data_IF_947741922508
#
_entry.id   IF_947741922508
#
_cell.length_a   1.000
_cell.length_b   1.000
_cell.length_c   1.000
_cell.angle_alpha   90.00
_cell.angle_beta   90.00
_cell.angle_gamma   90.00
#
_symmetry.space_group_name_H-M   'P 1'
#
loop_
_entity.id
_entity.type
_entity.pdbx_description
1 polymer ?
#
# COMPACT_ATOMS: atom_id res chain seq x y z
N UNK A 1 68.72 74.43 54.26
CA UNK A 1 68.88 72.80 53.49
C UNK A 1 68.30 71.90 53.00
N UNK A 2 66.71 72.35 52.13
CA UNK A 2 65.81 71.11 52.26
C UNK A 2 66.06 70.27 51.16
N UNK A 3 66.20 68.81 51.88
CA UNK A 3 66.30 67.70 51.03
C UNK A 3 64.87 67.67 50.64
N UNK A 4 64.22 67.90 49.32
CA UNK A 4 63.18 67.87 48.78
C UNK A 4 62.82 66.21 49.06
N UNK A 5 61.60 66.07 48.95
CA UNK A 5 61.21 64.38 48.75
C UNK A 5 60.90 64.03 47.25
N UNK A 6 61.77 63.58 47.14
CA UNK A 6 61.61 62.86 44.93
C UNK A 6 60.34 62.90 45.61
N UNK A 7 59.31 63.18 44.35
CA UNK A 7 57.96 62.04 44.20
C UNK A 7 58.44 61.23 43.53
N UNK A 8 57.91 59.71 43.38
CA UNK A 8 58.27 58.69 42.80
C UNK A 8 56.97 58.88 41.92
N UNK A 9 57.05 59.23 40.63
CA UNK A 9 55.65 59.58 39.64
C UNK A 9 56.21 58.09 39.39
N UNK A 10 56.71 57.40 38.61
CA UNK A 10 56.53 55.42 38.23
C UNK A 10 55.62 54.99 39.20
N UNK A 11 55.44 54.84 40.06
CA UNK A 11 54.46 54.23 41.17
C UNK A 11 53.22 54.49 41.15
N UNK A 12 52.57 55.76 40.97
CA UNK A 12 51.61 56.69 40.78
C UNK A 12 51.30 56.38 39.57
N UNK A 13 51.92 56.43 38.56
CA UNK A 13 51.47 55.99 37.46
C UNK A 13 51.21 54.72 37.06
N UNK A 14 51.85 53.64 37.74
CA UNK A 14 51.40 51.82 37.80
C UNK A 14 50.19 52.10 38.45
N UNK A 15 50.13 52.34 39.32
CA UNK A 15 48.91 52.49 40.44
C UNK A 15 47.40 53.06 39.23
N UNK A 16 47.45 53.99 38.48
CA UNK A 16 46.61 54.23 38.03
C UNK A 16 46.17 53.46 36.70
N UNK A 17 47.36 53.07 36.01
CA UNK A 17 46.85 52.12 34.78
C UNK A 17 46.58 50.72 35.18
N UNK A 18 46.34 50.63 36.46
CA UNK A 18 45.75 49.12 37.30
C UNK A 18 44.46 49.62 37.53
N UNK A 19 44.13 50.79 38.40
CA UNK A 19 43.26 50.99 38.02
C UNK A 19 42.20 51.34 36.99
N UNK A 20 42.67 52.03 35.78
CA UNK A 20 42.23 51.98 34.95
C UNK A 20 41.62 50.65 34.14
N UNK A 21 43.08 49.69 34.29
CA UNK A 21 42.70 48.00 33.77
C UNK A 21 41.49 47.28 34.39
N UNK A 22 41.65 47.52 35.93
CA UNK A 22 40.43 46.85 36.58
C UNK A 22 39.12 47.32 36.29
N UNK A 23 38.88 49.03 36.18
CA UNK A 23 37.56 49.54 35.62
C UNK A 23 37.69 48.75 33.84
N UNK A 24 38.47 48.88 33.47
CA UNK A 24 38.07 48.22 31.91
C UNK A 24 37.45 47.15 32.10
N UNK A 25 38.05 46.22 32.79
CA UNK A 25 37.92 44.86 33.21
C UNK A 25 36.15 44.70 33.47
N UNK A 26 35.83 45.36 34.56
CA UNK A 26 34.80 45.02 34.76
C UNK A 26 33.56 45.88 33.75
N UNK A 27 34.18 46.74 33.00
CA UNK A 27 33.09 47.27 32.07
C UNK A 27 33.11 45.96 30.92
N UNK A 28 34.34 45.11 30.68
CA UNK A 28 34.02 44.18 29.54
C UNK A 28 32.77 42.97 29.73
N UNK A 29 32.90 42.84 31.85
CA UNK A 29 32.38 41.98 32.31
C UNK A 29 31.01 42.10 32.40
N UNK A 30 30.39 43.45 32.86
CA UNK A 30 29.49 43.87 32.17
C UNK A 30 28.76 43.59 31.30
N UNK A 31 29.43 43.64 29.83
CA UNK A 31 28.93 43.95 28.84
C UNK A 31 28.78 42.50 28.29
N UNK A 32 29.59 41.88 28.73
CA UNK A 32 29.26 40.07 28.39
C UNK A 32 27.98 39.65 29.13
N UNK A 33 28.08 40.38 30.16
CA UNK A 33 26.77 39.83 31.15
C UNK A 33 25.60 40.04 30.45
N UNK A 34 25.84 41.42 29.81
CA UNK A 34 24.42 41.67 29.25
C UNK A 34 24.12 41.52 27.96
N UNK A 35 25.23 41.20 27.19
CA UNK A 35 24.87 40.94 25.59
C UNK A 35 24.64 39.45 25.60
N UNK A 36 24.84 38.17 26.87
CA UNK A 36 24.31 36.97 27.11
C UNK A 36 23.06 36.70 27.60
N UNK A 37 22.56 37.87 28.32
CA UNK A 37 20.89 37.77 28.67
C UNK A 37 19.95 38.25 27.69
N UNK A 38 20.76 39.09 26.73
CA UNK A 38 19.90 39.62 25.17
C UNK A 38 20.35 38.24 24.37
N UNK A 39 21.37 37.61 24.24
CA UNK A 39 21.26 36.45 23.41
C UNK A 39 20.23 35.35 24.12
N UNK A 40 19.91 35.27 25.69
CA UNK A 40 19.36 34.29 26.26
C UNK A 40 17.72 34.69 25.84
N UNK A 41 17.42 35.68 26.01
CA UNK A 41 16.36 36.34 25.52
C UNK A 41 15.69 36.48 24.09
N UNK A 42 16.62 36.50 23.18
CA UNK A 42 16.29 36.06 21.95
C UNK A 42 16.35 34.61 21.82
N UNK A 43 16.97 33.42 22.30
CA UNK A 43 16.56 32.35 22.44
C UNK A 43 15.00 31.95 23.17
N UNK A 44 15.30 33.04 24.06
CA UNK A 44 13.42 32.11 24.94
C UNK A 44 12.48 32.83 23.67
N UNK A 45 12.42 33.72 23.46
CA UNK A 45 11.64 34.34 22.31
C UNK A 45 11.43 33.71 20.86
N UNK A 46 12.68 32.73 20.56
CA UNK A 46 12.69 31.59 19.71
C UNK A 46 11.86 30.56 19.96
N UNK A 47 12.29 30.13 20.98
CA UNK A 47 11.38 28.72 21.73
C UNK A 47 10.25 28.97 21.75
N UNK A 48 9.41 29.60 22.24
CA UNK A 48 7.88 29.76 22.25
C UNK A 48 7.32 30.06 21.41
N UNK A 49 8.02 30.95 20.09
CA UNK A 49 7.53 31.33 18.61
C UNK A 49 7.34 29.46 17.64
N UNK A 50 8.50 28.82 17.80
CA UNK A 50 9.42 27.56 17.33
C UNK A 50 8.59 26.75 17.75
N UNK A 51 7.16 26.25 17.64
CA UNK A 51 6.30 25.07 18.02
C UNK A 51 7.32 23.81 17.51
N UNK A 52 7.50 22.35 17.59
CA UNK A 52 8.17 21.31 17.63
C UNK A 52 7.69 21.05 16.12
N UNK A 53 7.31 21.54 15.41
CA UNK A 53 6.75 20.83 14.05
C UNK A 53 8.18 21.50 12.82
N UNK A 54 8.90 22.71 13.79
CA UNK A 54 9.65 23.39 12.27
C UNK A 54 11.10 22.57 12.80
N UNK A 55 11.75 21.58 12.81
CA UNK A 55 12.90 21.10 12.58
C UNK A 55 13.22 21.34 11.18
N UNK A 56 14.53 22.51 11.30
CA UNK A 56 15.07 22.89 9.87
C UNK A 56 15.85 21.97 9.34
N UNK A 57 16.38 21.12 9.80
CA UNK A 57 17.13 19.98 8.85
C UNK A 57 15.76 18.43 8.47
N UNK A 58 14.68 18.62 9.09
CA UNK A 58 13.61 18.13 8.34
C UNK A 58 13.56 19.04 6.50
N UNK A 59 14.49 18.68 6.14
CA UNK A 59 14.38 20.09 4.61
C UNK A 59 13.17 20.26 3.73
N UNK A 60 13.34 20.54 2.75
CA UNK A 60 11.96 21.24 2.54
C UNK A 60 11.02 20.29 1.64
N UNK A 61 10.00 20.87 2.09
CA UNK A 61 8.42 20.64 1.74
C UNK A 61 8.54 19.90 0.06
N UNK A 62 8.41 18.73 0.14
CA UNK A 62 8.54 18.26 -1.00
C UNK A 62 7.51 18.90 -1.92
N UNK A 63 7.18 19.45 -2.94
CA UNK A 63 6.69 19.71 -3.86
C UNK A 63 6.33 19.34 -4.91
N UNK A 64 5.42 18.10 -4.94
CA UNK A 64 5.38 16.84 -6.16
C UNK A 64 4.58 17.86 -6.97
N UNK A 65 4.45 18.13 -8.15
CA UNK A 65 4.02 18.41 -9.25
C UNK A 65 3.98 17.14 -9.89
N UNK A 66 2.56 16.72 -9.43
CA UNK A 66 2.06 15.72 -10.55
C UNK A 66 1.18 16.26 -11.80
N UNK A 67 1.49 16.32 -13.17
CA UNK A 67 0.98 16.96 -13.91
C UNK A 67 -0.36 16.18 -13.61
N UNK A 68 -1.99 17.10 -13.25
CA UNK A 68 -3.06 16.39 -13.04
C UNK A 68 -3.94 17.18 -14.30
N UNK A 69 -4.35 15.94 -15.46
CA UNK A 69 -4.77 15.94 -16.59
C UNK A 69 -6.14 16.62 -16.79
N UNK A 70 -6.40 17.99 -16.80
CA UNK A 70 -7.94 18.01 -16.97
C UNK A 70 -9.30 17.99 -18.09
N UNK A 71 -8.37 16.94 -18.48
CA UNK A 71 -9.54 16.60 -20.14
C UNK A 71 -10.03 14.71 -19.77
N UNK A 72 -10.80 14.79 -20.34
CA UNK A 72 -11.23 13.07 -20.17
C UNK A 72 -10.58 12.34 -21.24
N UNK A 73 -10.68 10.97 -20.64
CA UNK A 73 -10.22 9.88 -21.97
C UNK A 73 -11.02 9.97 -23.42
N UNK A 74 -12.24 10.45 -22.88
CA UNK A 74 -12.90 10.38 -24.35
C UNK A 74 -12.86 11.69 -25.33
N UNK A 75 -12.31 13.27 -24.63
CA UNK A 75 -11.31 14.17 -25.39
C UNK A 75 -10.44 14.04 -25.72
N UNK A 76 -9.43 13.13 -25.63
CA UNK A 76 -8.08 12.58 -25.27
C UNK A 76 -8.40 11.67 -26.48
N UNK A 77 -9.04 11.00 -27.10
CA UNK A 77 -9.12 9.96 -27.82
C UNK A 77 -10.19 10.12 -29.29
N UNK A 78 -9.65 11.30 -29.92
CA UNK A 78 -10.64 12.11 -30.69
C UNK A 78 -10.03 11.76 -32.35
N UNK A 79 -10.36 10.40 -33.17
CA UNK A 79 -9.42 10.43 -34.27
C UNK A 79 -11.23 10.29 -35.33
N UNK A 80 -10.81 9.92 -36.59
CA UNK A 80 -12.09 9.66 -37.56
C UNK A 80 -12.52 8.18 -37.63
N UNK A 81 -11.72 7.29 -36.63
CA UNK A 81 -11.89 5.94 -36.90
C UNK A 81 -12.57 5.83 -35.35
N UNK A 82 -14.19 5.98 -35.35
CA UNK A 82 -14.69 5.56 -34.39
C UNK A 82 -14.83 4.63 -33.70
N UNK A 83 -14.72 3.24 -34.41
CA UNK A 83 -13.91 1.64 -34.03
C UNK A 83 -13.24 1.69 -32.63
N UNK A 84 -11.94 2.59 -33.54
CA UNK A 84 -10.56 2.67 -33.01
C UNK A 84 -10.77 3.82 -31.41
N UNK A 85 -11.67 4.54 -32.01
CA UNK A 85 -11.77 5.22 -30.60
C UNK A 85 -12.52 4.04 -28.88
N UNK A 86 -13.53 3.88 -29.13
CA UNK A 86 -14.00 2.59 -28.58
C UNK A 86 -12.58 1.78 -28.35
N UNK A 87 -12.06 1.30 -29.13
CA UNK A 87 -11.38 0.09 -28.54
C UNK A 87 -10.44 1.08 -27.54
N UNK A 88 -9.62 2.18 -27.88
CA UNK A 88 -8.75 2.91 -27.25
C UNK A 88 -9.59 3.41 -25.68
N UNK A 89 -10.40 3.55 -25.75
CA UNK A 89 -11.33 4.25 -25.03
C UNK A 89 -11.27 3.38 -23.32
N UNK A 90 -11.77 1.69 -24.03
CA UNK A 90 -11.74 0.47 -23.29
C UNK A 90 -9.95 0.26 -22.46
N UNK A 91 -9.32 0.22 -23.32
CA UNK A 91 -8.11 -0.08 -22.75
C UNK A 91 -7.37 0.92 -21.96
N UNK A 92 -7.52 2.45 -22.03
CA UNK A 92 -6.96 3.32 -21.48
C UNK A 92 -7.54 3.65 -20.71
N UNK A 93 -9.19 2.97 -20.08
CA UNK A 93 -9.84 3.18 -19.20
C UNK A 93 -9.66 1.88 -18.08
N UNK A 94 -9.12 0.65 -19.02
CA UNK A 94 -8.77 0.02 -17.91
C UNK A 94 -7.33 0.00 -17.35
N UNK A 95 -6.55 0.54 -17.93
CA UNK A 95 -5.26 1.03 -17.81
C UNK A 95 -4.98 2.35 -16.42
N UNK A 96 -6.20 2.97 -16.65
CA UNK A 96 -6.12 4.19 -15.79
C UNK A 96 -6.55 3.19 -14.42
N UNK A 97 -7.42 2.30 -14.07
CA UNK A 97 -7.98 1.75 -13.44
C UNK A 97 -7.22 1.25 -12.40
N UNK A 98 -5.91 0.62 -13.72
CA UNK A 98 -4.88 -0.13 -13.17
C UNK A 98 -4.05 0.76 -12.17
N UNK A 99 -3.68 1.90 -12.78
CA UNK A 99 -2.97 2.80 -12.10
C UNK A 99 -3.39 3.07 -10.92
N UNK A 100 -4.63 3.41 -10.74
CA UNK A 100 -4.95 3.54 -9.25
C UNK A 100 -5.12 2.80 -8.68
N UNK A 101 -5.48 1.32 -9.02
CA UNK A 101 -5.53 0.25 -7.73
C UNK A 101 -4.08 0.03 -7.42
N UNK A 102 -3.12 0.22 -7.96
CA UNK A 102 -1.40 0.29 -7.94
C UNK A 102 -1.22 0.97 -6.81
N UNK A 103 -1.96 2.26 -6.72
CA UNK A 103 -1.52 3.61 -5.89
C UNK A 103 -2.20 3.13 -5.00
N UNK A 104 -3.49 3.01 -4.65
CA UNK A 104 -4.10 2.34 -3.87
C UNK A 104 -3.51 1.29 -2.83
N UNK A 105 -3.45 -0.30 -3.23
CA UNK A 105 -2.60 -0.77 -2.64
C UNK A 105 -1.09 -0.25 -2.01
N UNK A 106 -0.78 0.39 -2.72
CA UNK A 106 0.54 1.16 -2.16
C UNK A 106 0.30 2.08 -0.84
N UNK A 107 -0.68 2.75 -0.74
CA UNK A 107 -0.66 3.78 -0.05
C UNK A 107 -1.14 3.45 0.97
N UNK A 108 -2.39 2.47 0.66
CA UNK A 108 -3.21 2.25 2.26
C UNK A 108 -3.06 0.58 2.49
N UNK A 109 -2.82 -0.08 1.52
CA UNK A 109 -2.68 -1.67 2.33
C UNK A 109 -1.56 -2.35 2.42
N UNK A 110 -0.63 -1.74 1.43
CA UNK A 110 0.97 -2.69 2.11
C UNK A 110 1.59 -2.24 3.82
N UNK A 111 1.57 -0.58 3.73
CA UNK A 111 2.33 -0.32 5.39
C UNK A 111 1.80 -0.87 5.92
N UNK A 112 0.00 -0.89 6.00
CA UNK A 112 -0.61 -1.31 6.92
C UNK A 112 -0.82 -2.63 7.77
N UNK A 113 -0.46 -3.64 6.84
CA UNK A 113 -0.62 -4.56 6.84
C UNK A 113 1.19 -5.26 7.28
N UNK A 114 1.86 -4.57 6.46
CA UNK A 114 3.42 -4.44 6.98
C UNK A 114 3.81 -4.50 8.49
N UNK A 115 3.11 -3.17 8.85
CA UNK A 115 3.37 -2.40 10.22
C UNK A 115 2.50 -2.76 10.83
N UNK A 116 1.34 -4.07 10.92
CA UNK A 116 0.43 -4.36 11.84
C UNK A 116 1.43 -5.10 12.86
N UNK A 117 0.86 -4.75 14.33
CA UNK A 117 1.58 -5.60 15.67
C UNK A 117 3.14 -4.79 15.80
N UNK A 118 3.52 -4.05 15.06
CA UNK A 118 4.62 -3.23 15.26
C UNK A 118 4.44 -1.69 15.83
N UNK A 119 4.70 -1.67 17.14
CA UNK A 119 4.76 -0.31 18.03
C UNK A 119 3.95 -0.78 19.49
N UNK A 120 3.64 -2.42 19.93
CA UNK A 120 3.72 -2.28 21.13
C UNK A 120 5.04 -2.54 22.12
N UNK A 121 5.22 -1.88 23.13
CA UNK A 121 5.91 -2.23 24.31
C UNK A 121 5.52 -3.88 24.91
N UNK A 122 6.80 -3.87 25.14
CA UNK A 122 6.52 -5.61 25.67
C UNK A 122 5.19 -6.13 26.83
N UNK A 123 5.21 -7.63 26.80
CA UNK A 123 3.97 -8.11 26.92
C UNK A 123 3.04 -7.52 26.76
N UNK A 124 2.55 -8.03 25.37
CA UNK A 124 0.85 -7.90 25.36
C UNK A 124 0.16 -8.80 26.47
N UNK A 125 -0.63 -8.03 26.98
CA UNK A 125 -1.45 -8.13 28.26
C UNK A 125 -2.40 -8.90 27.85
N UNK A 126 -2.79 -9.67 28.35
CA UNK A 126 -4.21 -11.00 28.27
C UNK A 126 -5.23 -10.24 27.15
N UNK A 127 -5.53 -10.61 26.09
CA UNK A 127 -6.60 -10.06 25.31
C UNK A 127 -6.58 -8.45 24.10
N UNK A 128 -4.89 -8.34 24.12
CA UNK A 128 -4.36 -7.36 23.09
C UNK A 128 -4.46 -7.97 22.25
N UNK A 129 -3.88 -9.18 21.57
CA UNK A 129 -4.18 -9.68 20.22
C UNK A 129 -5.48 -9.66 19.28
N UNK A 130 -6.45 -9.99 20.55
CA UNK A 130 -7.99 -9.99 20.26
C UNK A 130 -8.55 -8.47 20.15
N UNK A 131 -7.91 -7.91 20.44
CA UNK A 131 -8.53 -6.24 20.31
C UNK A 131 -7.58 -5.35 19.51
N UNK A 132 -6.09 -6.16 18.63
CA UNK A 132 -5.77 -5.30 17.36
C UNK A 132 -6.11 -5.93 16.66
N UNK A 133 -6.30 -7.34 16.59
CA UNK A 133 -7.31 -8.12 15.36
C UNK A 133 -8.74 -7.51 14.84
N UNK A 134 -9.16 -7.27 16.15
CA UNK A 134 -10.65 -6.81 15.99
C UNK A 134 -10.83 -5.44 15.41
N UNK A 135 -9.55 -5.00 15.22
CA UNK A 135 -9.48 -3.22 14.88
C UNK A 135 -9.03 -3.27 13.34
N UNK A 136 -8.73 -4.52 13.06
CA UNK A 136 -7.65 -4.60 11.75
C UNK A 136 -9.10 -5.13 11.02
N UNK A 137 -9.74 -5.84 11.06
CA UNK A 137 -10.67 -6.67 10.93
C UNK A 137 -11.91 -5.86 9.48
N UNK A 138 -12.49 -4.73 9.80
CA UNK A 138 -12.93 -3.81 8.67
C UNK A 138 -11.74 -3.66 7.73
N UNK A 139 -10.14 -3.33 8.37
CA UNK A 139 -9.57 -2.84 6.93
C UNK A 139 -9.17 -4.16 5.96
N UNK A 140 -9.25 -5.74 6.70
CA UNK A 140 -8.94 -6.91 5.86
C UNK A 140 -10.29 -6.91 5.17
N UNK A 141 -11.37 -6.19 5.44
CA UNK A 141 -13.05 -6.88 4.78
C UNK A 141 -12.80 -6.08 3.90
N UNK A 142 -12.36 -4.50 3.86
CA UNK A 142 -12.34 -3.94 2.33
C UNK A 142 -11.14 -4.15 1.91
N UNK A 143 -9.88 -5.39 2.12
CA UNK A 143 -8.98 -5.06 1.40
C UNK A 143 -9.29 -6.59 0.37
N UNK A 144 -10.48 -7.63 1.18
CA UNK A 144 -10.97 -8.58 0.17
C UNK A 144 -12.01 -7.78 -0.91
N UNK A 145 -12.66 -6.94 -0.67
CA UNK A 145 -13.01 -6.09 -1.48
C UNK A 145 -12.32 -5.41 -2.79
N UNK A 146 -11.64 -5.26 -2.48
CA UNK A 146 -10.13 -4.79 -3.36
C UNK A 146 -9.56 -5.60 -4.15
N UNK A 147 -9.06 -6.75 -3.48
CA UNK A 147 -8.52 -7.82 -4.13
C UNK A 147 -9.61 -8.40 -5.48
N UNK A 148 -10.84 -8.30 -5.09
CA UNK A 148 -11.87 -8.91 -5.68
C UNK A 148 -12.42 -7.69 -7.29
N UNK A 149 -11.61 -6.03 -6.76
CA UNK A 149 -12.09 -5.71 -8.08
C UNK A 149 -10.64 -5.73 -8.97
N UNK A 150 -9.31 -6.11 -8.25
CA UNK A 150 -8.26 -6.48 -8.77
C UNK A 150 -8.14 -7.70 -9.98
N UNK A 151 -8.71 -8.19 -9.47
CA UNK A 151 -9.23 -10.01 -10.04
C UNK A 151 -9.97 -9.42 -11.05
N UNK A 152 -11.23 -8.49 -11.01
CA UNK A 152 -12.10 -8.28 -12.07
C UNK A 152 -11.64 -7.36 -12.76
N UNK A 153 -10.48 -6.32 -12.87
CA UNK A 153 -9.58 -5.84 -13.62
C UNK A 153 -8.89 -6.49 -14.66
N UNK A 154 -7.66 -7.10 -13.71
CA UNK A 154 -7.13 -8.87 -14.44
C UNK A 154 -8.31 -9.52 -15.81
N UNK A 155 -9.01 -9.91 -15.65
CA UNK A 155 -10.16 -10.80 -16.25
C UNK A 155 -10.37 -9.86 -17.39
N UNK A 156 -11.28 -8.70 -17.45
CA UNK A 156 -11.38 -7.93 -18.56
C UNK A 156 -10.64 -7.36 -19.33
N UNK A 157 -8.97 -7.25 -18.99
CA UNK A 157 -7.94 -6.67 -19.39
C UNK A 157 -7.87 -8.17 -20.58
N UNK A 158 -7.64 -9.13 -19.77
CA UNK A 158 -7.95 -10.53 -20.41
C UNK A 158 -8.90 -10.71 -21.65
N UNK A 159 -10.15 -10.44 -21.30
CA UNK A 159 -11.03 -11.10 -22.37
C UNK A 159 -10.92 -9.71 -23.41
N UNK A 160 -10.75 -8.50 -23.29
CA UNK A 160 -10.61 -7.24 -23.72
C UNK A 160 -9.53 -7.60 -25.55
N UNK A 161 -8.25 -8.30 -24.56
CA UNK A 161 -7.73 -9.06 -25.58
C UNK A 161 -7.59 -9.90 -25.90
N UNK A 162 -8.44 -10.61 -26.08
CA UNK A 162 -8.93 -11.75 -26.38
C UNK A 162 -9.59 -11.58 -27.84
N UNK A 163 -11.08 -10.66 -27.17
CA UNK A 163 -12.04 -10.17 -28.48
C UNK A 163 -11.03 -9.05 -29.47
N UNK A 164 -10.03 -8.52 -29.13
CA UNK A 164 -9.47 -7.84 -30.04
C UNK A 164 -8.41 -8.80 -31.13
N UNK A 165 -8.21 -9.62 -30.48
CA UNK A 165 -7.10 -10.98 -31.43
C UNK A 165 -7.68 -12.03 -31.71
N UNK A 166 -9.19 -11.81 -31.79
CA UNK A 166 -9.82 -13.45 -32.36
C UNK A 166 -9.83 -13.42 -33.66
N UNK A 167 -8.92 -14.08 -33.93
CA UNK A 167 -9.00 -14.90 -35.77
C UNK A 167 -9.90 -15.82 -36.17
N UNK A 168 -10.97 -15.43 -35.80
CA UNK A 168 -12.20 -16.50 -36.59
C UNK A 168 -12.42 -16.17 -37.51
N UNK A 169 -12.39 -17.12 -38.23
CA UNK A 169 -12.60 -17.09 -39.76
C UNK A 169 -14.13 -16.18 -40.16
N UNK A 170 -15.16 -16.71 -39.28
CA UNK A 170 -16.49 -16.17 -39.36
C UNK A 170 -16.93 -15.10 -38.18
N UNK A 171 -15.84 -14.88 -37.56
CA UNK A 171 -16.05 -13.63 -36.64
C UNK A 171 -16.15 -12.18 -37.30
N UNK A 172 -16.84 -11.27 -37.47
CA UNK A 172 -16.93 -10.03 -38.49
C UNK A 172 -15.78 -9.05 -37.25
N UNK A 173 -14.50 -9.06 -38.08
CA UNK A 173 -13.13 -8.51 -37.52
C UNK A 173 -13.57 -6.87 -37.20
N UNK A 174 -13.78 -6.63 -35.90
CA UNK A 174 -14.37 -4.93 -35.85
C UNK A 174 -12.94 -3.88 -36.46
N UNK A 175 -11.90 -4.63 -36.15
CA UNK A 175 -10.94 -4.40 -36.58
C UNK A 175 -9.91 -5.10 -37.03
N UNK A 176 -8.80 -5.30 -37.84
CA UNK A 176 -7.49 -6.04 -37.67
C UNK A 176 -6.29 -5.03 -37.35
N UNK A 177 -6.04 -6.39 -36.04
CA UNK A 177 -5.20 -5.70 -35.15
C UNK A 177 -3.78 -6.89 -35.20
N UNK A 178 -3.48 -7.34 -36.88
CA UNK A 178 -2.34 -7.68 -36.88
C UNK A 178 -1.15 -6.82 -36.85
N UNK A 179 -0.55 -7.47 -35.86
CA UNK A 179 0.87 -6.55 -35.86
C UNK A 179 0.75 -5.67 -35.34
N UNK A 180 -0.86 -5.10 -34.54
CA UNK A 180 -0.65 -3.99 -33.60
C UNK A 180 -0.28 -4.53 -32.20
N UNK A 181 0.47 -3.78 -31.21
CA UNK A 181 1.36 -4.59 -30.02
C UNK A 181 0.57 -3.23 -28.95
N UNK A 182 -0.18 -3.84 -28.40
CA UNK A 182 -0.76 -3.26 -27.27
C UNK A 182 0.09 -3.08 -25.94
N UNK A 183 1.60 -2.82 -25.99
CA UNK A 183 2.72 -2.69 -25.19
C UNK A 183 2.49 -2.43 -23.56
N UNK A 184 1.51 -1.16 -23.81
CA UNK A 184 1.30 -0.49 -22.96
C UNK A 184 -0.14 -1.50 -21.94
N UNK A 185 -0.94 -1.74 -22.31
CA UNK A 185 -1.61 -2.97 -21.51
C UNK A 185 -1.39 -3.86 -20.98
N UNK A 186 -0.49 -4.39 -21.94
CA UNK A 186 0.50 -6.10 -21.27
C UNK A 186 1.22 -5.34 -20.34
N UNK A 187 1.84 -4.27 -19.97
CA UNK A 187 2.56 -3.59 -18.81
C UNK A 187 1.70 -3.26 -17.69
N UNK A 188 0.62 -2.81 -17.92
CA UNK A 188 -0.26 -2.39 -17.30
C UNK A 188 -0.75 -4.07 -16.36
N UNK A 189 -1.19 -5.03 -17.17
CA UNK A 189 -1.57 -6.39 -16.81
C UNK A 189 -0.16 -7.09 -15.53
N UNK A 190 0.59 -6.55 -16.21
CA UNK A 190 1.69 -6.99 -15.25
C UNK A 190 1.94 -6.32 -14.12
N UNK A 191 1.72 -5.19 -13.89
CA UNK A 191 1.12 -4.15 -13.11
C UNK A 191 0.05 -4.50 -11.64
N UNK A 192 -0.88 -5.16 -12.11
CA UNK A 192 -1.99 -5.58 -11.45
C UNK A 192 -1.28 -7.10 -10.67
N UNK A 193 -1.25 -7.43 -12.13
CA UNK A 193 -0.40 -9.61 -10.99
C UNK A 193 0.38 -9.09 -10.27
N UNK A 194 1.65 -8.11 -10.22
CA UNK A 194 2.37 -7.79 -9.32
C UNK A 194 2.07 -7.54 -7.36
N UNK A 195 0.56 -6.44 -8.08
CA UNK A 195 -0.23 -6.00 -6.86
C UNK A 195 -0.66 -7.31 -6.02
N UNK A 196 -1.21 -8.23 -6.69
CA UNK A 196 -1.58 -9.54 -6.39
C UNK A 196 -0.69 -10.12 -5.48
N UNK A 197 0.15 -10.53 -6.38
CA UNK A 197 1.31 -11.18 -5.62
C UNK A 197 2.13 -10.66 -4.53
N UNK A 198 2.41 -9.55 -4.32
CA UNK A 198 2.86 -8.75 -3.23
C UNK A 198 1.95 -8.82 -2.22
N UNK A 199 0.64 -8.50 -2.23
CA UNK A 199 -0.46 -8.87 -1.46
C UNK A 199 -0.47 -10.58 -0.57
N UNK A 200 -0.47 -11.39 -1.52
CA UNK A 200 0.12 -12.97 -1.61
C UNK A 200 1.22 -12.90 -0.07
N UNK A 201 2.40 -12.45 -0.89
CA UNK A 201 3.87 -12.70 -0.21
C UNK A 201 4.04 -11.57 1.35
N UNK A 202 3.25 -10.27 0.89
CA UNK A 202 3.14 -9.77 2.36
C UNK A 202 2.23 -9.87 3.68
N UNK A 203 0.82 -10.66 3.22
CA UNK A 203 0.08 -10.80 4.29
C UNK A 203 0.65 -12.84 4.06
N UNK A 204 1.05 -13.73 3.69
CA UNK A 204 1.53 -15.07 3.94
C UNK A 204 2.78 -15.16 5.32
N UNK A 205 3.55 -14.18 4.46
CA UNK A 205 5.02 -13.78 5.76
C UNK A 205 4.62 -13.26 7.11
N UNK A 206 3.47 -12.71 7.25
CA UNK A 206 3.26 -11.46 8.46
C UNK A 206 2.99 -13.01 9.55
N UNK A 207 3.71 -13.22 10.28
CA UNK A 207 3.30 -14.82 11.65
C UNK A 207 2.47 -14.21 12.69
N UNK A 208 2.79 -12.21 12.91
CA UNK A 208 1.74 -11.80 14.07
C UNK A 208 0.41 -11.67 13.52
N UNK A 209 0.33 -11.69 12.77
CA UNK A 209 -1.04 -11.40 12.07
C UNK A 209 -1.80 -12.81 11.86
N UNK A 210 -0.92 -14.03 11.64
CA UNK A 210 -1.42 -14.93 11.39
C UNK A 210 -1.95 -15.69 12.96
N UNK A 211 -0.91 -15.58 14.07
CA UNK A 211 -1.30 -15.96 15.46
C UNK A 211 -2.39 -15.34 16.13
N UNK A 212 -2.12 -14.10 15.96
CA UNK A 212 -3.75 -13.37 16.35
C UNK A 212 -5.03 -13.29 15.60
N UNK A 213 -4.89 -13.99 14.43
CA UNK A 213 -5.97 -14.28 14.00
C UNK A 213 -6.53 -16.05 14.64
N UNK A 214 -5.10 -17.13 14.66
CA UNK A 214 -5.63 -17.94 15.44
C UNK A 214 -6.29 -18.16 16.74
N UNK A 215 -5.35 -17.04 17.66
CA UNK A 215 -6.48 -16.62 18.84
C UNK A 215 -7.77 -16.20 18.69
N UNK A 216 -7.57 -15.35 17.76
CA UNK A 216 -9.17 -14.31 17.95
C UNK A 216 -10.39 -15.19 17.31
N UNK A 217 -10.10 -16.50 16.12
CA UNK A 217 -10.98 -17.71 15.81
C UNK A 217 -11.19 -18.45 17.19
N UNK A 218 -10.28 -18.81 18.14
CA UNK A 218 -10.71 -19.78 19.13
C UNK A 218 -11.66 -19.10 20.38
N UNK A 219 -11.20 -17.91 20.38
CA UNK A 219 -11.91 -16.81 20.90
C UNK A 219 -13.98 -16.75 20.91
N UNK A 220 -13.71 -16.53 19.41
CA UNK A 220 -15.36 -16.25 18.62
C UNK A 220 -15.59 -17.89 18.86
N UNK A 221 -15.03 -19.21 19.01
CA UNK A 221 -15.94 -20.42 19.01
C UNK A 221 -15.83 -20.46 20.11
N UNK A 222 -14.91 -19.83 21.52
CA UNK A 222 -15.16 -20.19 22.69
C UNK A 222 -16.92 -19.22 23.30
N UNK A 223 -16.98 -18.16 22.43
CA UNK A 223 -17.95 -17.85 22.65
C UNK A 223 -19.63 -18.38 22.43
N UNK A 224 -18.80 -19.16 21.02
CA UNK A 224 -20.06 -19.95 20.50
C UNK A 224 -20.81 -20.92 21.47
N UNK A 225 -20.14 -21.70 22.25
CA UNK A 225 -20.27 -22.48 23.60
C UNK A 225 -21.08 -21.96 24.35
N UNK A 226 -21.61 -20.52 24.78
CA UNK A 226 -22.13 -19.76 25.67
C UNK A 226 -22.41 -18.53 25.07
N UNK A 227 -23.01 -18.22 24.12
CA UNK A 227 -23.26 -16.84 23.83
C UNK A 227 -24.37 -16.23 24.38
N UNK A 228 -25.38 -16.34 25.29
CA UNK A 228 -25.68 -16.03 26.69
C UNK A 228 -25.22 -14.97 27.08
N UNK A 229 -24.30 -15.76 27.91
CA UNK A 229 -22.86 -14.49 28.77
C UNK A 229 -22.69 -13.43 28.19
N UNK A 230 -22.93 -13.21 26.98
CA UNK A 230 -22.21 -12.13 26.37
C UNK A 230 -23.34 -11.17 25.70
N UNK A 231 -24.19 -11.61 25.90
CA UNK A 231 -25.06 -10.67 25.21
C UNK A 231 -25.40 -10.97 23.57
N UNK A 232 -24.77 -11.98 23.03
CA UNK A 232 -24.97 -11.99 21.70
C UNK A 232 -25.57 -12.80 20.91
N UNK A 233 -26.50 -12.48 20.15
CA UNK A 233 -27.66 -13.42 19.43
C UNK A 233 -27.13 -14.72 18.66
N UNK A 234 -27.19 -15.88 18.80
CA UNK A 234 -26.16 -16.91 17.93
C UNK A 234 -26.37 -16.79 16.06
N UNK A 235 -27.29 -16.31 15.80
CA UNK A 235 -27.71 -16.23 14.30
C UNK A 235 -26.59 -14.93 13.89
N UNK A 236 -26.33 -14.22 14.78
CA UNK A 236 -25.05 -12.78 14.43
C UNK A 236 -23.67 -13.06 14.39
N UNK A 237 -24.03 -14.12 15.47
CA UNK A 237 -22.31 -14.61 16.17
C UNK A 237 -22.08 -15.72 15.04
N UNK A 238 -22.71 -16.45 14.09
CA UNK A 238 -22.56 -17.42 13.13
C UNK A 238 -22.21 -16.35 11.84
N UNK A 239 -22.83 -15.66 11.89
CA UNK A 239 -22.84 -15.22 10.09
C UNK A 239 -21.33 -14.36 10.71
N UNK A 240 -20.58 -13.71 11.88
CA UNK A 240 -19.23 -13.54 11.92
C UNK A 240 -18.34 -14.49 11.82
N UNK A 241 -18.58 -15.78 12.45
CA UNK A 241 -17.79 -17.03 12.17
C UNK A 241 -17.74 -16.77 10.41
N UNK A 242 -18.65 -17.10 9.28
CA UNK A 242 -18.84 -17.07 8.41
C UNK A 242 -17.72 -16.09 7.72
N UNK A 243 -17.88 -14.92 7.76
CA UNK A 243 -17.47 -13.76 7.69
C UNK A 243 -15.48 -13.92 7.54
N UNK A 244 -15.06 -14.85 9.13
CA UNK A 244 -14.15 -14.56 9.19
C UNK A 244 -13.31 -15.84 8.55
N UNK A 245 -14.52 -17.66 8.62
CA UNK A 245 -13.75 -18.15 7.45
C UNK A 245 -13.61 -17.78 5.81
N UNK A 246 -14.75 -16.85 5.49
CA UNK A 246 -14.48 -15.78 4.19
C UNK A 246 -13.20 -15.11 4.07
N UNK A 247 -13.24 -14.47 5.10
CA UNK A 247 -11.50 -13.51 5.08
C UNK A 247 -10.38 -14.66 4.72
N UNK A 248 -10.42 -14.91 5.70
CA UNK A 248 -9.39 -16.14 5.78
C UNK A 248 -8.93 -16.68 4.56
N UNK A 249 -9.86 -17.32 3.86
CA UNK A 249 -9.97 -18.24 2.89
C UNK A 249 -9.13 -17.57 1.61
N UNK A 250 -9.67 -16.23 1.62
CA UNK A 250 -9.28 -14.87 0.44
C UNK A 250 -8.38 -14.39 0.57
N UNK A 251 -7.93 -14.07 1.89
CA UNK A 251 -6.63 -13.26 1.98
C UNK A 251 -5.59 -14.00 2.53
N UNK A 252 -5.68 -14.94 3.87
CA UNK A 252 -4.66 -15.45 4.52
C UNK A 252 -4.08 -16.38 3.94
N UNK A 253 -4.91 -17.59 3.01
CA UNK A 253 -4.38 -18.62 2.64
C UNK A 253 -3.32 -19.22 1.57
N UNK A 254 -2.51 -17.38 1.08
CA UNK A 254 -1.62 -17.63 0.11
C UNK A 254 -2.00 -17.56 -1.46
N UNK A 255 -3.53 -17.26 -1.58
CA UNK A 255 -4.43 -17.64 -2.90
C UNK A 255 -4.66 -16.38 -3.70
N UNK A 256 -4.16 -15.16 -3.17
CA UNK A 256 -5.01 -13.63 -3.31
C UNK A 256 -4.65 -14.53 -5.41
N UNK A 257 -3.22 -14.48 -5.32
CA UNK A 257 -2.62 -14.99 -7.24
C UNK A 257 -2.87 -16.14 -7.72
N UNK A 258 -4.40 -16.61 -7.53
CA UNK A 258 -4.87 -17.42 -8.50
C UNK A 258 -5.91 -17.02 -9.13
N UNK A 259 -5.21 -17.10 -10.24
CA UNK A 259 -6.07 -16.75 -11.71
C UNK A 259 -6.27 -18.35 -12.23
N UNK A 260 -6.74 -19.11 -12.16
CA UNK A 260 -7.02 -20.37 -12.82
C UNK A 260 -7.39 -20.50 -14.46
N UNK A 261 -8.34 -19.71 -14.32
CA UNK A 261 -8.80 -19.51 -15.95
C UNK A 261 -9.48 -18.23 -15.91
N UNK A 262 -9.55 -17.59 -17.32
CA UNK A 262 -10.28 -16.75 -17.66
C UNK A 262 -11.55 -16.93 -18.99
N UNK A 263 -12.78 -16.75 -18.86
CA UNK A 263 -13.65 -17.30 -19.97
C UNK A 263 -13.20 -15.50 -20.95
N UNK A 264 -12.80 -16.61 -22.23
CA UNK A 264 -12.58 -15.74 -23.59
C UNK A 264 -13.68 -15.20 -24.31
N UNK A 265 -14.18 -16.10 -25.02
CA UNK A 265 -15.59 -15.94 -25.96
C UNK A 265 -15.71 -17.04 -25.39
N UNK A 266 -17.62 -17.65 -25.64
CA UNK A 266 -18.13 -19.24 -25.47
C UNK A 266 -17.30 -19.94 -24.91
N UNK A 267 -16.94 -20.90 -24.93
CA UNK A 267 -16.38 -22.41 -24.07
C UNK A 267 -14.70 -21.55 -24.16
N UNK A 268 -14.49 -21.08 -25.19
CA UNK A 268 -12.55 -20.90 -24.79
C UNK A 268 -11.96 -20.27 -23.79
N UNK A 269 -11.46 -20.99 -23.38
CA UNK A 269 -10.50 -20.86 -21.77
C UNK A 269 -9.09 -19.75 -21.84
N UNK A 270 -8.95 -18.68 -21.52
CA UNK A 270 -7.58 -18.91 -21.07
C UNK A 270 -6.87 -18.83 -19.77
N UNK A 271 -5.33 -20.09 -20.20
CA UNK A 271 -5.16 -20.04 -18.69
C UNK A 271 -3.30 -19.38 -18.62
N UNK A 272 -3.48 -17.96 -17.59
CA UNK A 272 -2.19 -18.06 -17.47
C UNK A 272 -0.89 -18.40 -17.14
N UNK A 273 -0.98 -19.80 -16.69
CA UNK A 273 0.32 -20.61 -16.50
C UNK A 273 0.64 -21.04 -17.55
N UNK A 274 -0.36 -21.54 -19.04
CA UNK A 274 -0.04 -22.11 -20.10
C UNK A 274 0.61 -21.05 -20.92
N UNK A 275 0.12 -19.64 -20.52
CA UNK A 275 0.60 -18.47 -21.66
C UNK A 275 2.03 -18.13 -21.11
N UNK A 276 2.36 -18.39 -19.91
CA UNK A 276 3.32 -17.29 -18.67
C UNK A 276 4.61 -19.12 -19.89
N UNK A 277 4.23 -20.03 -19.68
CA UNK A 277 5.33 -21.31 -19.95
C UNK A 277 5.44 -21.07 -21.42
N UNK A 278 4.92 -20.93 -22.63
CA UNK A 278 4.55 -20.79 -23.76
C UNK A 278 5.90 -18.92 -23.68
N UNK A 279 5.17 -18.01 -23.51
CA UNK A 279 6.19 -17.13 -23.89
C UNK A 279 7.41 -16.65 -22.87
N UNK A 280 7.18 -17.37 -21.42
CA UNK A 280 8.69 -17.42 -20.92
C UNK A 280 9.52 -17.88 -20.75
N UNK A 281 10.01 -18.89 -22.24
CA UNK A 281 10.54 -20.50 -22.40
C UNK A 281 12.09 -20.85 -21.61
N UNK A 282 12.50 -19.56 -21.11
CA UNK A 282 13.51 -19.25 -20.43
C UNK A 282 13.63 -19.66 -19.28
N UNK A 283 12.72 -19.29 -18.75
CA UNK A 283 11.79 -19.47 -16.99
C UNK A 283 11.34 -20.90 -16.70
N UNK A 284 10.51 -21.04 -17.66
CA UNK A 284 9.79 -22.32 -18.03
C UNK A 284 10.69 -23.43 -17.46
N UNK A 285 11.87 -23.56 -17.77
CA UNK A 285 12.60 -24.19 -17.74
C UNK A 285 12.96 -24.67 -16.01
N UNK A 286 13.05 -23.34 -15.38
CA UNK A 286 13.90 -23.19 -14.15
C UNK A 286 12.56 -23.58 -13.21
N UNK A 287 11.10 -23.13 -13.11
CA UNK A 287 10.59 -24.15 -12.48
C UNK A 287 9.84 -25.75 -12.62
N UNK A 288 10.18 -25.80 -11.35
CA UNK A 288 9.70 -27.61 -11.03
C UNK A 288 8.86 -28.26 -11.58
N UNK A 289 8.42 -29.05 -11.96
CA UNK A 289 7.77 -29.84 -12.72
C UNK A 289 6.75 -30.46 -11.54
N UNK A 290 6.96 -30.70 -10.57
CA UNK A 290 5.66 -30.82 -9.41
C UNK A 290 5.12 -29.51 -9.50
N UNK A 291 5.84 -28.34 -9.46
CA UNK A 291 4.95 -26.97 -9.23
C UNK A 291 4.04 -26.66 -10.54
N UNK A 292 4.65 -27.57 -11.69
CA UNK A 292 3.94 -27.44 -12.49
C UNK A 292 2.37 -27.82 -12.96
N UNK A 293 2.58 -29.51 -12.69
CA UNK A 293 1.48 -30.32 -12.02
C UNK A 293 0.56 -30.22 -10.75
N UNK A 294 1.43 -29.29 -10.02
CA UNK A 294 0.21 -28.65 -9.05
C UNK A 294 -0.57 -27.79 -9.42
N UNK A 295 -0.21 -26.53 -10.56
CA UNK A 295 -1.02 -25.53 -11.24
C UNK A 295 -1.95 -26.27 -12.18
N UNK A 296 -1.39 -27.27 -12.58
CA UNK A 296 -2.26 -28.19 -13.39
C UNK A 296 -3.43 -28.53 -12.81
N UNK A 297 -3.07 -29.56 -11.99
CA UNK A 297 -4.37 -30.12 -10.86
C UNK A 297 -5.21 -29.06 -10.65
N UNK A 298 -4.85 -28.86 -9.96
CA UNK A 298 -5.50 -27.10 -8.99
C UNK A 298 -6.88 -26.21 -10.19
N UNK A 299 -5.94 -25.85 -11.11
CA UNK A 299 -7.18 -25.61 -12.69
C UNK A 299 -7.97 -26.84 -13.00
N UNK A 300 -7.80 -27.85 -13.03
CA UNK A 300 -9.19 -28.93 -12.93
C UNK A 300 -9.52 -29.54 -12.29
N UNK A 301 -9.34 -28.91 -11.03
CA UNK A 301 -10.10 -29.23 -10.06
C UNK A 301 -11.23 -27.92 -10.13
N UNK A 302 -10.56 -26.39 -10.42
CA UNK A 302 -11.57 -25.56 -10.58
C UNK A 302 -12.30 -25.35 -11.67
N UNK A 303 -12.18 -25.99 -12.78
CA UNK A 303 -12.85 -26.18 -13.95
C UNK A 303 -13.97 -26.96 -13.34
N UNK A 304 -13.82 -28.14 -12.76
CA UNK A 304 -14.81 -29.22 -12.26
C UNK A 304 -15.64 -28.23 -11.55
N UNK A 305 -15.66 -27.92 -10.33
CA UNK A 305 -16.09 -27.16 -9.50
C UNK A 305 -17.21 -26.09 -10.47
N UNK A 306 -16.50 -25.26 -11.17
CA UNK A 306 -17.24 -24.45 -11.61
C UNK A 306 -18.28 -24.78 -12.86
N UNK A 307 -17.97 -25.87 -13.24
CA UNK A 307 -19.02 -26.64 -14.65
C UNK A 307 -20.22 -27.00 -13.22
N UNK A 308 -20.50 -27.58 -12.44
CA UNK A 308 -21.17 -28.17 -11.41
C UNK A 308 -21.80 -26.65 -10.89
N UNK A 309 -21.32 -25.70 -10.50
CA UNK A 309 -21.78 -24.27 -10.24
C UNK A 309 -22.13 -23.53 -11.07
N UNK A 310 -22.02 -23.60 -11.90
CA UNK A 310 -22.56 -22.97 -13.53
C UNK A 310 -24.36 -23.09 -13.43
N UNK A 311 -24.41 -24.05 -13.91
CA UNK A 311 -26.29 -24.15 -13.63
C UNK A 311 -26.95 -23.12 -13.12
N UNK A 312 -25.97 -23.78 -11.19
CA UNK A 312 -27.35 -23.02 -10.34
C UNK A 312 -27.15 -21.12 -10.34
N UNK A 313 -25.89 -21.02 -10.75
CA UNK A 313 -25.69 -19.45 -10.99
C UNK A 313 -26.52 -19.05 -12.07
N UNK A 314 -26.24 -19.38 -13.30
CA UNK A 314 -27.07 -19.13 -14.54
C UNK A 314 -28.72 -19.41 -13.58
N UNK A 315 -29.34 -20.31 -13.13
CA UNK A 315 -30.43 -19.98 -12.60
C UNK A 315 -30.74 -19.23 -11.34
N UNK A 316 -30.16 -18.60 -10.75
CA UNK A 316 -30.01 -17.56 -9.78
C UNK A 316 -30.14 -16.10 -10.73
N UNK A 317 -29.24 -15.93 -11.41
CA UNK A 317 -29.28 -14.91 -12.35
C UNK A 317 -30.41 -14.74 -13.75
N UNK A 318 -31.12 -15.74 -14.09
CA UNK A 318 -32.71 -16.09 -14.79
C UNK A 318 -33.28 -15.33 -14.05
N UNK A 319 -33.78 -15.80 -12.65
CA UNK A 319 -34.24 -15.22 -11.68
C UNK A 319 -34.10 -13.90 -11.19
N UNK A 320 -33.24 -13.35 -11.05
CA UNK A 320 -33.31 -11.48 -11.15
C UNK A 320 -33.56 -10.91 -12.27
#
# INVERSE_FOLDING_TARGET
MLAGVEWDYDRLEDGTHKIAGEVQLRSYGRFLEEYGAQLKGIEEALEDSVCDSWDVSLGPIYLQFVPYEHTTLLQLIDTDNKVLNKILVVFATLCAEVRYLKSEAKNKYYDTILFYGEGGEGNLQDGAAQLLLSRMLPHLQELSCFVKRCEQVVVQIVEQLAALYSSSRDATYVINATGIHFQDVFEHLGDILVVLLTLDEVLGNHSTLHDHWIIYKRTVKSVQHDPSKFGVEWEKLKNFENLLSKLENHLLTGKIFQIPAVTLVGNMLWFPEQFLLAHLTNMAKLIDKKAQQTVQSRRQTYLQQKSQSLPKEARTFCLQ
#
